data_IF_537506158408
#
_entry.id   IF_537506158408
#
_cell.length_a   1.000
_cell.length_b   1.000
_cell.length_c   1.000
_cell.angle_alpha   90.00
_cell.angle_beta   90.00
_cell.angle_gamma   90.00
#
_symmetry.space_group_name_H-M   'P 1'
#
loop_
_entity.id
_entity.type
_entity.pdbx_description
1 polymer ?
#
# COMPACT_ATOMS: atom_id res chain seq x y z
N UNK A 1 35.25 -9.62 26.28
CA UNK A 1 33.93 -9.29 27.25
C UNK A 1 33.06 -8.67 25.55
N UNK A 2 32.21 -9.47 25.16
CA UNK A 2 31.49 -9.05 24.01
C UNK A 2 30.83 -7.64 24.31
N UNK A 3 31.35 -6.71 23.50
CA UNK A 3 30.58 -5.51 23.82
C UNK A 3 29.05 -5.67 23.03
N UNK A 4 27.83 -5.60 23.84
CA UNK A 4 26.66 -5.39 23.49
C UNK A 4 26.75 -4.79 22.11
N UNK A 5 26.56 -4.41 21.44
CA UNK A 5 26.32 -3.35 20.27
C UNK A 5 25.07 -2.91 20.23
N UNK A 6 24.63 -2.25 20.79
CA UNK A 6 23.27 -1.01 21.24
C UNK A 6 22.74 -1.18 19.96
N UNK A 7 21.45 -1.71 19.09
CA UNK A 7 21.27 -2.08 18.21
C UNK A 7 21.39 -0.91 17.32
N UNK A 8 21.37 -1.03 15.95
CA UNK A 8 21.46 0.09 15.40
C UNK A 8 20.10 1.01 14.88
N UNK A 9 19.11 -0.03 14.61
CA UNK A 9 17.96 0.34 14.47
C UNK A 9 17.04 0.13 15.53
N UNK A 10 16.16 0.65 16.33
CA UNK A 10 15.10 0.78 17.42
C UNK A 10 14.13 -0.44 16.59
N UNK A 11 14.12 -1.43 17.72
CA UNK A 11 13.29 -2.51 17.67
C UNK A 11 12.05 -2.62 17.53
N UNK A 12 11.17 -3.35 16.99
CA UNK A 12 9.81 -3.78 16.93
C UNK A 12 9.49 -3.50 18.06
N UNK A 13 8.36 -2.81 18.70
CA UNK A 13 7.79 -2.98 20.44
C UNK A 13 7.38 -4.36 20.51
N UNK A 14 7.58 -5.20 21.59
CA UNK A 14 7.38 -6.38 21.70
C UNK A 14 6.05 -6.64 22.47
N UNK A 15 5.52 -7.16 21.44
CA UNK A 15 3.89 -7.19 22.46
C UNK A 15 3.07 -8.77 21.75
N UNK A 16 2.63 -9.00 23.19
CA UNK A 16 1.51 -10.73 22.86
C UNK A 16 1.20 -11.21 21.60
N UNK A 17 0.86 -10.37 20.42
CA UNK A 17 0.57 -10.77 19.66
C UNK A 17 1.79 -10.62 18.35
N UNK A 18 3.55 -10.84 19.49
CA UNK A 18 4.49 -10.33 18.21
C UNK A 18 4.88 -11.81 17.39
N UNK A 19 5.10 -12.64 18.15
CA UNK A 19 5.60 -13.93 17.33
C UNK A 19 5.05 -14.70 16.40
N UNK A 20 3.41 -14.71 16.37
CA UNK A 20 2.86 -14.50 15.14
C UNK A 20 2.74 -13.87 13.81
N UNK A 21 3.83 -12.74 14.44
CA UNK A 21 3.68 -12.01 13.01
C UNK A 21 5.11 -11.77 12.77
N UNK A 22 5.85 -11.82 14.02
CA UNK A 22 7.15 -12.47 13.58
C UNK A 22 7.65 -13.61 12.50
N UNK A 23 7.02 -14.56 12.81
CA UNK A 23 6.95 -15.43 11.97
C UNK A 23 6.17 -15.67 10.67
N UNK A 24 5.41 -14.77 10.59
CA UNK A 24 5.05 -14.70 9.40
C UNK A 24 5.70 -13.72 8.20
N UNK A 25 6.04 -12.64 9.11
CA UNK A 25 7.71 -12.05 8.52
C UNK A 25 8.55 -12.67 7.82
N UNK A 26 9.19 -13.30 9.09
CA UNK A 26 10.27 -14.03 8.56
C UNK A 26 10.14 -15.66 6.98
N UNK A 27 8.63 -15.81 6.96
CA UNK A 27 8.31 -16.72 5.92
C UNK A 27 7.76 -15.89 4.45
N UNK A 28 7.18 -14.76 5.21
CA UNK A 28 6.94 -13.59 3.59
C UNK A 28 8.18 -13.55 2.77
N UNK A 29 9.82 -13.49 3.54
CA UNK A 29 10.52 -12.92 3.13
C UNK A 29 11.46 -14.15 2.38
N UNK A 30 11.24 -15.30 2.64
CA UNK A 30 11.61 -16.32 2.01
C UNK A 30 10.62 -16.42 0.83
N UNK A 31 9.30 -16.55 1.23
CA UNK A 31 8.13 -16.09 -0.32
C UNK A 31 8.45 -15.63 -1.19
N UNK A 32 8.86 -14.44 -1.33
CA UNK A 32 9.03 -12.76 -1.73
C UNK A 32 9.78 -13.07 -2.96
N UNK A 33 10.70 -13.64 -2.96
CA UNK A 33 11.71 -13.70 -4.34
C UNK A 33 11.03 -15.08 -5.58
N UNK A 34 10.79 -16.18 -4.76
CA UNK A 34 9.83 -16.95 -5.87
C UNK A 34 8.45 -16.49 -6.63
N UNK A 35 7.77 -15.23 -5.10
CA UNK A 35 6.49 -14.62 -6.12
C UNK A 35 6.87 -13.40 -6.77
N UNK A 36 8.52 -12.88 -6.66
CA UNK A 36 8.44 -11.64 -7.90
C UNK A 36 8.84 -12.10 -8.96
N UNK A 37 9.72 -13.89 -9.30
CA UNK A 37 10.69 -14.51 -10.16
C UNK A 37 8.80 -15.09 -11.17
N UNK A 38 7.98 -15.31 -10.32
CA UNK A 38 6.30 -15.83 -10.78
C UNK A 38 5.73 -14.85 -11.73
N UNK A 39 5.33 -14.09 -11.46
CA UNK A 39 4.51 -12.39 -11.10
C UNK A 39 3.16 -13.11 -11.26
N UNK A 40 2.91 -14.39 -11.04
CA UNK A 40 1.42 -15.00 -10.88
C UNK A 40 0.73 -14.35 -9.44
N UNK A 41 -0.21 -14.58 -9.21
CA UNK A 41 -1.27 -14.39 -8.15
C UNK A 41 -0.20 -14.86 -6.91
N UNK A 42 0.07 -14.66 -5.52
CA UNK A 42 1.26 -15.12 -4.59
C UNK A 42 0.03 -15.56 -4.02
N UNK A 43 -0.01 -16.84 -3.85
CA UNK A 43 -0.94 -17.31 -3.01
C UNK A 43 -0.64 -17.77 -1.85
N UNK A 44 0.80 -18.33 -1.20
CA UNK A 44 1.66 -18.20 -0.56
C UNK A 44 1.98 -17.28 0.19
N UNK A 45 1.98 -15.98 -0.01
CA UNK A 45 2.24 -14.60 0.16
C UNK A 45 0.75 -14.29 1.29
N UNK A 46 -0.20 -14.40 0.11
CA UNK A 46 -1.72 -14.22 0.84
C UNK A 46 -2.06 -15.08 1.95
N UNK A 47 -1.82 -16.59 1.73
CA UNK A 47 -1.96 -17.43 2.62
C UNK A 47 -0.87 -16.76 4.39
N UNK A 48 -0.14 -16.95 3.83
CA UNK A 48 0.45 -16.44 5.25
C UNK A 48 -0.12 -14.66 6.02
N UNK A 49 -0.67 -13.81 5.48
CA UNK A 49 -1.15 -13.06 5.82
C UNK A 49 -2.73 -13.09 6.52
N UNK A 50 -2.97 -14.21 5.62
CA UNK A 50 -4.92 -14.70 6.43
C UNK A 50 -4.09 -15.56 7.65
N UNK A 51 -3.41 -16.60 7.84
CA UNK A 51 -3.28 -17.29 9.01
C UNK A 51 -2.45 -16.12 10.33
N UNK A 52 -2.10 -15.16 9.94
CA UNK A 52 -1.45 -14.03 10.58
C UNK A 52 -2.80 -13.15 10.53
N UNK A 53 -4.00 -13.58 10.16
CA UNK A 53 -5.02 -12.68 10.60
C UNK A 53 -4.84 -11.21 9.94
N UNK A 54 -4.44 -10.92 9.46
CA UNK A 54 -4.09 -9.75 8.51
C UNK A 54 -4.98 -8.94 7.86
N UNK A 55 -5.99 -9.28 7.38
CA UNK A 55 -7.04 -8.79 6.24
C UNK A 55 -8.12 -8.83 7.57
N UNK A 56 -7.93 -9.26 8.77
CA UNK A 56 -9.07 -8.55 10.08
C UNK A 56 -8.53 -7.32 10.68
N UNK A 57 -6.98 -7.13 10.60
CA UNK A 57 -6.82 -6.36 11.53
C UNK A 57 -7.34 -4.71 11.53
N UNK A 58 -7.82 -4.36 9.99
CA UNK A 58 -9.11 -2.78 10.24
C UNK A 58 -10.49 -3.33 10.74
N UNK A 59 -11.03 -4.93 10.54
CA UNK A 59 -12.47 -5.21 10.69
C UNK A 59 -12.45 -5.08 12.49
N UNK A 60 -13.69 -4.41 12.43
CA UNK A 60 -13.94 -4.58 14.23
C UNK A 60 -14.05 -5.54 14.98
N UNK A 61 -14.17 -5.10 16.67
CA UNK A 61 -13.69 -6.81 16.92
C UNK A 61 -15.48 -6.99 17.13
N UNK A 62 -16.42 -6.52 17.21
CA UNK A 62 -17.61 -7.27 16.88
C UNK A 62 -17.84 -8.21 16.09
N UNK A 63 -17.18 -8.52 14.83
CA UNK A 63 -16.92 -9.13 13.55
C UNK A 63 -16.02 -9.54 13.84
N UNK A 64 -15.28 -10.13 14.98
CA UNK A 64 -14.11 -11.15 14.74
C UNK A 64 -12.93 -10.13 14.79
N UNK A 65 -12.51 -9.21 14.03
CA UNK A 65 -11.48 -8.33 13.64
C UNK A 65 -11.01 -8.02 15.08
N UNK A 66 -9.30 -7.45 14.52
CA UNK A 66 -8.79 -7.15 15.32
C UNK A 66 -8.67 -5.38 16.23
N UNK A 67 -9.50 -4.36 14.85
CA UNK A 67 -9.79 -3.31 15.43
C UNK A 67 -8.21 -2.22 15.37
N UNK A 68 -7.51 -2.59 14.84
CA UNK A 68 -5.82 -2.11 15.24
C UNK A 68 -5.97 -0.70 15.43
N UNK A 69 -5.52 0.09 16.28
CA UNK A 69 -5.29 1.68 15.83
C UNK A 69 -4.01 1.96 14.96
N UNK A 70 -4.47 3.54 14.82
CA UNK A 70 -3.53 3.99 13.39
C UNK A 70 -2.17 3.55 13.77
N UNK A 71 -1.37 3.84 15.15
CA UNK A 71 -0.27 3.55 14.84
C UNK A 71 0.63 2.02 14.93
N UNK A 72 -0.41 1.37 15.82
CA UNK A 72 0.05 -0.39 15.52
C UNK A 72 -0.42 -0.63 14.44
N UNK A 73 -1.62 -0.16 13.35
CA UNK A 73 -1.43 -1.04 11.89
C UNK A 73 -0.30 -0.09 10.84
N UNK A 74 0.20 0.98 11.27
CA UNK A 74 1.07 1.48 10.54
C UNK A 74 2.51 0.21 11.02
N UNK A 75 2.68 0.19 12.08
CA UNK A 75 3.88 -0.95 12.61
C UNK A 75 3.59 -2.00 11.48
N UNK A 76 2.83 -2.83 12.22
CA UNK A 76 2.49 -4.06 11.10
C UNK A 76 2.64 -3.96 10.29
N UNK A 77 2.17 -2.76 9.19
CA UNK A 77 2.64 -2.54 7.59
C UNK A 77 4.13 -2.24 7.42
N UNK A 78 4.40 -1.62 8.22
CA UNK A 78 5.84 -1.36 8.36
C UNK A 78 6.65 -3.05 8.42
N UNK A 79 6.19 -3.74 9.13
CA UNK A 79 6.83 -5.15 9.65
C UNK A 79 6.54 -6.46 7.83
N UNK A 80 5.38 -6.24 7.80
CA UNK A 80 5.09 -7.17 6.56
C UNK A 80 5.62 -6.51 5.45
N UNK A 81 5.72 -5.28 5.27
CA UNK A 81 6.50 -4.82 4.51
C UNK A 81 8.21 -5.18 4.22
N UNK A 82 8.85 -5.38 5.40
CA UNK A 82 10.23 -6.16 5.39
C UNK A 82 10.26 -7.21 4.85
N UNK A 83 9.16 -8.23 5.61
CA UNK A 83 9.56 -9.73 4.93
C UNK A 83 8.90 -9.73 3.30
N UNK A 84 7.85 -9.01 2.83
CA UNK A 84 7.56 -8.73 1.77
C UNK A 84 6.80 -7.56 1.33
N UNK A 85 7.42 -6.43 0.22
CA UNK A 85 6.69 -5.16 -0.15
C UNK A 85 5.36 -5.68 -0.69
N UNK A 86 5.35 -6.94 -2.08
CA UNK A 86 4.57 -7.34 -2.84
C UNK A 86 3.32 -7.55 -1.83
N UNK A 87 3.44 -8.31 -0.91
CA UNK A 87 2.58 -8.86 0.56
C UNK A 87 1.47 -7.74 1.27
N UNK A 88 2.82 -6.67 1.90
CA UNK A 88 1.73 -5.40 2.12
C UNK A 88 1.14 -4.41 0.96
N UNK A 89 1.95 -4.52 -0.09
CA UNK A 89 1.40 -3.29 -1.18
C UNK A 89 -0.36 -3.90 -1.44
N UNK A 90 -0.39 -5.49 -1.77
CA UNK A 90 -1.71 -6.22 -1.68
C UNK A 90 -2.79 -5.95 -0.64
N UNK A 91 -2.34 -6.11 0.28
CA UNK A 91 -2.77 -6.34 1.91
C UNK A 91 -3.37 -4.15 2.28
N UNK A 92 -2.96 -3.37 1.83
CA UNK A 92 -2.96 -1.60 1.82
C UNK A 92 -3.45 -1.72 0.92
N UNK A 93 -4.07 -2.16 -0.32
CA UNK A 93 -5.06 -2.21 -1.42
C UNK A 93 -6.59 -2.40 -0.84
N UNK A 94 -6.34 -3.91 -0.08
CA UNK A 94 -7.46 -4.60 0.55
C UNK A 94 -7.94 -3.82 1.54
N UNK A 95 -7.21 -3.45 2.76
CA UNK A 95 -7.55 -2.48 3.98
C UNK A 95 -8.41 -1.54 3.57
N UNK A 96 -7.99 -0.68 2.60
CA UNK A 96 -8.51 0.85 1.69
C UNK A 96 -9.34 0.99 1.23
N UNK A 97 -9.98 -0.17 0.20
CA UNK A 97 -11.49 -0.86 0.04
C UNK A 97 -11.92 -1.12 1.27
N UNK A 98 -11.84 -1.84 1.94
CA UNK A 98 -12.42 -2.12 3.49
C UNK A 98 -12.41 -1.25 4.49
N UNK A 99 -12.21 -0.45 4.39
CA UNK A 99 -12.26 0.93 5.15
C UNK A 99 -13.38 1.57 4.62
N UNK A 100 -13.64 2.07 3.52
CA UNK A 100 -14.45 2.83 2.73
C UNK A 100 -16.13 2.04 2.83
N UNK A 101 -15.30 1.00 3.03
CA UNK A 101 -16.88 0.03 3.11
C UNK A 101 -17.52 -0.29 4.57
N UNK A 102 -16.38 0.08 5.67
CA UNK A 102 -16.79 0.07 7.05
C UNK A 102 -17.40 1.36 7.38
N UNK A 103 -16.84 2.88 6.53
CA UNK A 103 -17.29 3.73 6.94
C UNK A 103 -18.58 3.97 6.52
N UNK A 104 -19.22 3.39 5.18
CA UNK A 104 -20.12 3.84 4.33
C UNK A 104 -21.55 2.72 5.10
N UNK A 105 -21.53 1.63 5.98
CA UNK A 105 -21.90 0.83 6.38
C UNK A 105 -22.93 1.12 7.03
N UNK A 106 -22.92 2.39 7.75
CA UNK A 106 -23.59 2.91 8.76
C UNK A 106 -25.50 3.34 8.09
N UNK A 107 -25.21 3.57 6.93
CA UNK A 107 -26.37 4.12 6.06
C UNK A 107 -26.24 3.66 4.80
N UNK A 108 -25.51 2.08 4.28
CA UNK A 108 -25.70 1.53 3.52
C UNK A 108 -25.66 0.03 3.32
N UNK A 109 -26.75 -0.58 3.48
CA UNK A 109 -26.76 -2.25 3.78
C UNK A 109 -26.01 -2.68 3.03
N UNK A 110 -26.03 -2.31 1.52
CA UNK A 110 -25.10 -3.08 0.38
C UNK A 110 -23.56 -3.16 0.86
N UNK A 111 -22.73 -2.37 1.77
CA UNK A 111 -21.69 -2.18 2.33
C UNK A 111 -21.34 -2.84 3.44
N UNK A 112 -22.25 -3.30 4.45
CA UNK A 112 -22.65 -4.12 5.61
C UNK A 112 -22.60 -5.26 5.23
N UNK A 113 -23.38 -5.61 3.95
CA UNK A 113 -22.81 -6.96 3.66
C UNK A 113 -21.68 -7.86 2.85
N UNK A 114 -21.32 -6.38 2.35
CA UNK A 114 -19.82 -6.80 1.70
C UNK A 114 -18.55 -7.08 3.07
N UNK A 115 -18.75 -6.28 4.21
CA UNK A 115 -18.10 -6.34 5.31
C UNK A 115 -18.07 -8.12 5.66
N UNK A 116 -19.63 -8.55 6.06
CA UNK A 116 -20.09 -9.75 6.09
C UNK A 116 -19.38 -10.82 5.68
N UNK A 117 -19.51 -10.20 4.05
CA UNK A 117 -18.57 -11.49 3.38
C UNK A 117 -17.32 -11.72 3.35
N UNK A 118 -16.47 -10.30 3.55
CA UNK A 118 -15.21 -10.44 4.07
C UNK A 118 -14.91 -10.99 5.13
N UNK A 119 -15.90 -10.71 6.19
CA UNK A 119 -15.40 -11.03 8.11
C UNK A 119 -15.14 -12.81 7.63
N UNK A 120 -16.76 -13.39 7.14
CA UNK A 120 -17.44 -14.94 7.35
C UNK A 120 -16.68 -15.66 6.39
N UNK A 121 -16.51 -15.29 4.66
CA UNK A 121 -16.55 -15.81 4.13
C UNK A 121 -14.78 -15.71 2.89
N UNK A 122 -14.51 -14.77 3.69
CA UNK A 122 -13.22 -14.12 3.07
C UNK A 122 -13.07 -13.59 2.14
N UNK A 123 -14.32 -12.82 1.51
CA UNK A 123 -14.20 -12.29 0.30
C UNK A 123 -13.29 -11.10 0.02
N UNK A 124 -12.32 -10.95 -0.70
CA UNK A 124 -11.55 -10.11 -1.16
C UNK A 124 -12.32 -8.51 -2.11
N UNK A 125 -11.81 -7.60 -1.16
CA UNK A 125 -12.16 -6.19 -1.78
C UNK A 125 -10.33 -5.43 -2.08
N UNK A 126 -10.43 -4.78 -3.30
CA UNK A 126 -9.64 -3.61 -3.35
C UNK A 126 -9.98 -2.24 -4.45
N UNK A 127 -9.02 -1.57 -4.48
CA UNK A 127 -9.92 0.05 -4.61
C UNK A 127 -9.24 -0.04 -6.20
N UNK A 128 -10.30 0.80 -6.90
CA UNK A 128 -9.74 1.54 -8.21
C UNK A 128 -10.41 2.90 -8.22
N UNK A 129 -9.38 4.05 -7.60
CA UNK A 129 -9.82 5.07 -7.29
C UNK A 129 -8.92 5.81 -7.98
N UNK A 130 -7.78 5.15 -8.44
CA UNK A 130 -6.48 6.36 -8.99
C UNK A 130 -7.18 7.44 -10.08
N UNK A 131 -7.91 7.31 -10.73
CA UNK A 131 -8.59 8.06 -11.30
C UNK A 131 -9.08 9.38 -11.19
N UNK A 132 -9.51 9.43 -10.02
CA UNK A 132 -10.12 10.57 -9.10
C UNK A 132 -8.99 11.93 -8.79
N UNK A 133 -8.23 11.31 -8.63
CA UNK A 133 -6.39 11.90 -8.20
C UNK A 133 -5.42 12.35 -9.47
N UNK A 134 -4.77 11.85 -9.91
CA UNK A 134 -3.05 11.82 -10.27
C UNK A 134 -4.11 11.10 -12.12
N UNK A 135 -4.38 10.25 -12.29
CA UNK A 135 -3.81 9.77 -13.16
C UNK A 135 -5.33 10.27 -14.52
N UNK A 136 -6.08 11.31 -13.95
CA UNK A 136 -6.67 12.41 -14.92
C UNK A 136 -5.71 13.34 -15.88
N UNK A 137 -4.35 13.61 -15.31
CA UNK A 137 -3.65 14.12 -16.65
C UNK A 137 -3.41 13.44 -17.47
N UNK A 138 -2.93 12.14 -17.52
CA UNK A 138 -2.94 11.30 -18.66
C UNK A 138 -3.35 10.62 -19.86
N UNK A 139 -4.72 11.77 -19.82
CA UNK A 139 -5.82 11.13 -21.07
C UNK A 139 -6.57 10.33 -21.36
N UNK A 140 -6.57 9.49 -19.93
CA UNK A 140 -7.33 7.99 -19.75
C UNK A 140 -9.04 8.63 -19.33
N UNK A 141 -9.84 8.03 -20.63
CA UNK A 141 -10.81 8.27 -20.18
C UNK A 141 -11.71 7.50 -18.40
N UNK A 142 -11.46 8.79 -17.62
CA UNK A 142 -11.81 8.25 -16.33
C UNK A 142 -13.27 7.38 -16.12
N UNK A 143 -13.11 6.72 -15.29
CA UNK A 143 -14.50 6.00 -15.43
C UNK A 143 -16.08 6.77 -14.83
N UNK A 144 -16.64 7.16 -16.04
CA UNK A 144 -17.39 7.92 -15.93
C UNK A 144 -19.17 7.44 -15.40
N UNK A 145 -19.95 8.54 -14.51
CA UNK A 145 -21.41 7.63 -14.10
C UNK A 145 -22.86 8.57 -14.52
N UNK A 146 -23.28 7.99 -15.50
CA UNK A 146 -24.51 8.65 -16.12
C UNK A 146 -25.44 8.19 -15.31
N UNK A 147 -26.42 9.19 -14.48
CA UNK A 147 -27.89 8.69 -13.76
C UNK A 147 -28.96 8.09 -14.76
N UNK A 148 -29.62 7.36 -14.29
CA UNK A 148 -30.30 6.79 -14.78
C UNK A 148 -31.81 7.36 -14.54
N UNK A 149 -32.82 7.42 -15.38
CA UNK A 149 -34.41 7.67 -14.71
C UNK A 149 -35.02 6.78 -13.58
N UNK A 150 -34.40 5.77 -13.71
CA UNK A 150 -34.97 4.38 -13.01
C UNK A 150 -34.07 4.90 -11.05
N UNK A 151 -33.59 5.29 -10.96
CA UNK A 151 -32.85 5.32 -10.02
C UNK A 151 -31.29 4.73 -10.24
N UNK A 152 -30.30 5.40 -9.59
CA UNK A 152 -28.82 4.58 -10.13
C UNK A 152 -28.03 5.54 -11.05
N UNK A 153 -27.04 4.25 -11.27
CA UNK A 153 -26.33 5.19 -12.52
C UNK A 153 -25.59 3.86 -13.45
N UNK A 154 -25.15 4.73 -14.80
CA UNK A 154 -24.70 3.54 -15.46
C UNK A 154 -22.70 3.90 -15.46
N UNK A 155 -22.16 3.21 -15.44
CA UNK A 155 -20.88 3.20 -15.38
C UNK A 155 -19.92 2.84 -16.81
N UNK A 156 -19.49 3.99 -17.53
CA UNK A 156 -18.75 4.01 -18.75
C UNK A 156 -17.08 4.23 -18.77
N UNK A 157 -15.98 3.43 -19.46
CA UNK A 157 -14.79 4.07 -19.18
C UNK A 157 -13.98 2.88 -18.30
N UNK A 158 -12.75 3.42 -17.81
CA UNK A 158 -11.77 2.54 -17.30
C UNK A 158 -11.16 3.19 -15.91
N UNK A 159 -11.21 2.21 -15.18
CA UNK A 159 -10.08 2.45 -13.89
C UNK A 159 -8.72 1.91 -13.78
N UNK A 160 -7.87 2.58 -13.63
CA UNK A 160 -6.51 2.37 -14.19
C UNK A 160 -5.74 1.90 -12.78
N UNK A 161 -4.91 0.93 -12.55
CA UNK A 161 -3.95 0.57 -11.77
C UNK A 161 -4.73 0.14 -10.59
N UNK A 162 -5.89 -1.11 -10.94
CA UNK A 162 -6.27 -1.68 -10.07
C UNK A 162 -5.41 -3.25 -9.59
N UNK A 163 -4.88 -3.05 -8.28
CA UNK A 163 -4.23 -3.77 -7.53
C UNK A 163 -4.92 -5.30 -7.52
N UNK A 164 -4.73 -6.63 -7.71
CA UNK A 164 -5.57 -8.11 -7.05
C UNK A 164 -6.98 -7.76 -7.85
N UNK A 165 -7.20 -6.83 -9.14
CA UNK A 165 -8.45 -6.94 -9.83
C UNK A 165 -8.94 -7.93 -10.25
N UNK A 166 -7.95 -9.41 -10.29
CA UNK A 166 -8.51 -10.78 -10.91
C UNK A 166 -9.32 -11.54 -9.78
N UNK A 167 -8.62 -10.88 -8.54
CA UNK A 167 -9.50 -11.91 -7.09
C UNK A 167 -10.44 -10.71 -6.63
N UNK A 168 -10.65 -10.07 -6.72
CA UNK A 168 -11.60 -9.31 -5.99
C UNK A 168 -13.03 -9.27 -6.42
N UNK A 169 -13.48 -10.00 -5.50
CA UNK A 169 -15.07 -9.75 -5.35
C UNK A 169 -16.10 -8.74 -5.32
N UNK A 170 -15.77 -7.88 -4.72
CA UNK A 170 -15.97 -6.06 -4.79
C UNK A 170 -14.80 -5.48 -5.17
N UNK A 171 -14.86 -3.94 -6.07
CA UNK A 171 -14.42 -3.03 -6.16
C UNK A 171 -15.10 -1.65 -5.55
N UNK A 172 -14.12 -1.43 -4.61
CA UNK A 172 -14.36 -0.29 -4.31
C UNK A 172 -13.59 0.85 -4.76
N UNK A 173 -14.93 1.45 -6.13
CA UNK A 173 -14.32 2.55 -6.79
C UNK A 173 -14.83 3.63 -6.69
N UNK A 174 -14.02 4.64 -7.97
CA UNK A 174 -14.76 6.03 -7.53
C UNK A 174 -15.10 6.16 -9.78
N UNK A 175 -16.36 7.11 -9.70
CA UNK A 175 -16.76 7.51 -10.79
C UNK A 175 -16.73 9.14 -10.91
N UNK A 176 -16.42 9.39 -12.12
CA UNK A 176 -17.39 10.93 -12.39
C UNK A 176 -18.24 11.32 -12.91
N UNK A 177 -19.30 12.29 -12.52
CA UNK A 177 -20.38 12.63 -13.13
C UNK A 177 -19.87 13.67 -14.45
N UNK A 178 -21.33 13.98 -15.05
CA UNK A 178 -20.84 15.31 -16.00
C UNK A 178 -20.55 16.72 -15.44
N UNK A 179 -21.09 17.34 -14.54
CA UNK A 179 -20.81 17.90 -13.23
C UNK A 179 -19.83 18.32 -12.84
N UNK A 180 -18.54 16.90 -12.91
CA UNK A 180 -17.29 16.90 -12.44
C UNK A 180 -17.27 16.93 -10.61
N UNK A 181 -18.64 16.27 -10.07
CA UNK A 181 -18.71 15.64 -8.66
C UNK A 181 -18.51 14.10 -9.01
N UNK A 182 -18.28 13.40 -7.83
CA UNK A 182 -17.46 12.39 -7.89
C UNK A 182 -18.50 11.49 -6.77
N UNK A 183 -18.71 9.73 -7.44
CA UNK A 183 -19.17 9.14 -6.90
C UNK A 183 -17.81 8.05 -6.39
N UNK A 184 -18.54 7.34 -4.91
CA UNK A 184 -17.54 5.80 -4.50
C UNK A 184 -18.68 4.95 -4.48
N UNK A 185 -18.19 3.97 -4.91
CA UNK A 185 -19.37 2.53 -5.86
C UNK A 185 -18.50 1.63 -4.92
N UNK A 186 -19.47 0.91 -4.58
CA UNK A 186 -19.25 -0.90 -4.40
C UNK A 186 -19.58 -1.44 -5.89
N UNK A 187 -18.77 -1.90 -6.56
CA UNK A 187 -18.98 -2.38 -7.33
C UNK A 187 -18.34 -4.18 -7.47
N UNK A 188 -19.67 -5.28 -7.77
CA UNK A 188 -19.02 -6.43 -7.71
C UNK A 188 -18.49 -6.64 -9.15
N UNK A 189 -17.13 -7.63 -9.33
CA UNK A 189 -16.14 -7.92 -10.41
C UNK A 189 -17.07 -8.92 -11.10
N UNK A 190 -18.37 -9.80 -10.70
CA UNK A 190 -18.60 -10.20 -11.96
C UNK A 190 -19.99 -9.35 -12.63
N UNK A 191 -20.27 -8.40 -12.45
CA UNK A 191 -21.20 -7.52 -13.37
C UNK A 191 -21.08 -7.63 -14.26
N UNK A 192 -22.39 -7.78 -15.02
CA UNK A 192 -22.18 -7.46 -16.91
C UNK A 192 -21.61 -6.29 -16.63
N UNK A 193 -20.51 -6.44 -18.28
CA UNK A 193 -20.16 -5.14 -18.86
C UNK A 193 -18.71 -4.65 -17.77
N UNK A 194 -18.38 -5.82 -16.69
CA UNK A 194 -17.17 -5.56 -15.86
C UNK A 194 -16.24 -6.49 -17.32
N UNK A 195 -14.87 -6.07 -17.04
CA UNK A 195 -13.82 -6.64 -17.80
C UNK A 195 -12.61 -6.43 -17.21
N UNK A 196 -11.71 -7.39 -16.62
CA UNK A 196 -10.61 -7.36 -16.27
C UNK A 196 -9.63 -7.75 -17.37
N UNK A 197 -9.00 -6.79 -17.54
CA UNK A 197 -7.60 -7.53 -18.79
C UNK A 197 -6.77 -8.30 -17.76
N UNK A 198 -5.48 -8.68 -18.55
CA UNK A 198 -4.21 -9.64 -18.23
C UNK A 198 -3.35 -8.40 -17.62
N UNK A 199 -2.72 -8.66 -16.39
CA UNK A 199 -1.94 -7.46 -15.50
C UNK A 199 -1.02 -6.85 -16.20
N UNK A 200 -0.66 -5.78 -15.54
CA UNK A 200 -0.05 -5.13 -16.81
C UNK A 200 1.61 -5.70 -16.29
N UNK A 201 2.59 -5.85 -17.74
CA UNK A 201 3.77 -6.18 -17.44
C UNK A 201 4.93 -4.77 -16.33
N UNK A 202 4.95 -4.96 -15.37
CA UNK A 202 5.64 -3.91 -14.32
C UNK A 202 6.78 -4.57 -14.06
N UNK A 203 7.72 -3.56 -13.68
CA UNK A 203 9.16 -3.50 -13.57
C UNK A 203 9.62 -4.25 -12.51
N UNK A 204 8.84 -3.89 -11.39
CA UNK A 204 8.40 -4.48 -10.25
C UNK A 204 7.24 -4.66 -9.44
N UNK A 205 7.16 -5.49 -8.39
CA UNK A 205 5.26 -5.84 -7.68
C UNK A 205 4.76 -6.26 -9.09
N UNK A 206 5.10 -6.99 -9.81
CA UNK A 206 4.48 -8.17 -11.10
C UNK A 206 3.45 -8.79 -10.56
N UNK A 207 3.82 -9.50 -9.26
CA UNK A 207 2.56 -10.91 -8.23
C UNK A 207 2.02 -9.40 -7.79
N UNK A 208 1.55 -8.35 -7.70
CA UNK A 208 1.15 -7.51 -7.46
C UNK A 208 -0.43 -7.78 -8.02
N UNK A 209 -0.36 -8.28 -8.98
CA UNK A 209 -1.36 -8.70 -10.85
C UNK A 209 -1.91 -7.23 -10.87
N UNK A 210 -1.44 -5.82 -10.87
CA UNK A 210 -2.04 -4.82 -10.83
C UNK A 210 -2.72 -4.42 -12.69
N UNK A 211 -3.37 -4.14 -12.74
CA UNK A 211 -4.49 -4.20 -14.13
C UNK A 211 -4.60 -2.58 -14.35
N UNK A 212 -5.49 -2.95 -15.10
CA UNK A 212 -7.08 -1.81 -15.25
C UNK A 212 -8.15 -2.69 -15.46
N UNK A 213 -9.28 -1.86 -14.98
CA UNK A 213 -11.03 -2.27 -15.09
C UNK A 213 -11.74 -1.74 -16.00
N UNK A 214 -12.44 -2.27 -16.77
CA UNK A 214 -12.95 -1.64 -18.12
C UNK A 214 -14.78 -2.11 -18.01
N UNK A 215 -15.25 -0.99 -17.86
CA UNK A 215 -17.05 -0.75 -17.67
C UNK A 215 -17.25 -0.46 -18.40
N UNK A 216 -18.34 -1.30 -19.61
CA UNK A 216 -19.16 -0.90 -20.43
C UNK A 216 -20.29 -1.34 -20.47
N UNK A 217 -21.29 0.39 -20.39
CA UNK A 217 -22.42 0.05 -20.08
C UNK A 217 -23.05 -0.51 -18.64
N UNK A 218 -22.02 -0.66 -17.39
CA UNK A 218 -22.33 -1.19 -16.15
C UNK A 218 -23.35 -0.58 -15.47
N UNK A 219 -24.61 -1.41 -15.55
CA UNK A 219 -25.38 -0.75 -14.37
C UNK A 219 -25.29 -1.36 -12.86
N UNK A 220 -25.56 0.21 -11.72
CA UNK A 220 -25.15 0.12 -10.43
C UNK A 220 -26.41 1.19 -10.14
N UNK A 221 -27.09 0.28 -8.91
CA UNK A 221 -27.85 0.34 -8.02
C UNK A 221 -27.89 1.90 -7.11
N UNK A 222 -28.57 2.73 -6.69
CA UNK A 222 -28.64 3.62 -5.78
C UNK A 222 -28.26 3.78 -4.02
N UNK A 223 -28.20 1.85 -4.22
CA UNK A 223 -28.04 1.59 -2.67
C UNK A 223 -26.36 0.81 -2.76
N UNK A 224 -25.81 0.90 -4.09
CA UNK A 224 -24.08 1.05 -4.45
C UNK A 224 -23.29 1.52 -4.50
N UNK A 225 -23.88 3.25 -3.70
CA UNK A 225 -23.54 4.35 -4.42
C UNK A 225 -23.32 4.28 -2.57
N UNK A 226 -21.67 4.19 -2.30
CA UNK A 226 -20.91 4.00 -1.20
C UNK A 226 -21.18 5.59 -0.32
N UNK A 227 -20.66 6.90 -1.49
CA UNK A 227 -20.79 8.00 -0.73
C UNK A 227 -20.39 8.98 -2.38
N UNK A 228 -21.11 10.27 -2.07
CA UNK A 228 -21.58 11.21 -3.19
C UNK A 228 -22.86 11.48 -3.47
N UNK A 229 -23.28 12.19 -4.68
CA UNK A 229 -21.82 13.17 -5.61
C UNK A 229 -21.61 14.32 -4.20
N UNK A 230 -20.42 14.60 -4.63
CA UNK A 230 -19.46 15.46 -4.18
C UNK A 230 -18.15 15.73 -4.80
N UNK A 231 -17.58 17.01 -4.92
CA UNK A 231 -16.53 17.72 -5.63
C UNK A 231 -15.31 16.50 -4.88
N UNK A 232 -14.93 16.13 -3.63
CA UNK A 232 -14.27 15.28 -3.88
C UNK A 232 -14.28 14.14 -3.01
N UNK A 233 -14.92 12.86 -3.35
CA UNK A 233 -15.39 11.91 -2.59
C UNK A 233 -14.94 11.21 -1.68
N UNK A 234 -13.28 11.29 -1.92
CA UNK A 234 -11.98 10.51 -0.94
C UNK A 234 -11.62 11.25 -0.30
N UNK A 235 -11.81 12.44 0.19
CA UNK A 235 -11.74 13.45 1.24
C UNK A 235 -12.15 13.29 2.50
N UNK A 236 -13.16 11.54 2.11
CA UNK A 236 -14.35 11.73 3.57
C UNK A 236 -13.12 11.73 4.72
N UNK A 237 -13.26 12.01 6.29
CA UNK A 237 -12.84 12.07 7.21
C UNK A 237 -12.95 10.50 7.81
N UNK A 238 -11.92 9.64 8.10
CA UNK A 238 -11.50 8.77 8.27
C UNK A 238 -11.48 7.48 7.50
N UNK A 239 -11.56 8.14 5.91
CA UNK A 239 -11.25 7.34 4.53
C UNK A 239 -10.02 7.67 4.81
N UNK A 240 -8.82 5.86 4.40
CA UNK A 240 -7.19 6.16 4.23
C UNK A 240 -7.29 7.13 3.01
N UNK A 241 -6.71 7.99 2.83
CA UNK A 241 -6.59 8.66 1.94
C UNK A 241 -5.32 8.76 0.88
N UNK A 242 -5.29 8.62 0.14
CA UNK A 242 -4.49 8.39 -1.23
C UNK A 242 -3.12 8.87 -0.82
N UNK A 243 -2.05 7.98 -0.45
CA UNK A 243 -0.65 9.12 -0.05
C UNK A 243 -0.45 9.43 0.98
N UNK A 244 -1.77 9.30 2.26
CA UNK A 244 -1.34 8.81 3.43
C UNK A 244 -0.30 8.23 4.26
N UNK A 245 -0.57 8.28 5.25
CA UNK A 245 1.06 7.63 6.47
C UNK A 245 1.37 5.98 5.94
N UNK A 246 0.70 5.54 5.43
CA UNK A 246 0.64 3.94 5.07
C UNK A 246 1.36 3.43 4.28
N UNK A 247 1.77 4.56 3.29
CA UNK A 247 2.50 4.38 1.97
C UNK A 247 4.27 4.37 2.46
N UNK A 248 4.36 5.68 3.26
CA UNK A 248 5.13 5.64 4.47
C UNK A 248 5.76 4.85 5.27
N UNK A 249 4.79 3.79 5.80
CA UNK A 249 4.87 3.15 6.56
C UNK A 249 5.66 2.18 5.85
N UNK A 250 5.10 1.66 4.45
CA UNK A 250 5.83 0.72 3.11
C UNK A 250 7.35 1.16 2.78
N UNK A 251 7.54 2.46 3.01
CA UNK A 251 8.61 3.00 2.45
C UNK A 251 10.06 2.18 3.14
N UNK A 252 9.32 3.07 4.61
CA UNK A 252 10.40 2.67 5.93
C UNK A 252 10.62 0.96 6.24
N UNK A 253 9.48 0.67 6.05
CA UNK A 253 9.33 -1.25 6.40
C UNK A 253 10.70 -1.78 5.15
N UNK A 254 10.71 -0.89 3.69
CA UNK A 254 11.44 -1.86 3.00
C UNK A 254 12.36 -1.27 2.89
N UNK A 255 13.56 0.25 3.34
CA UNK A 255 13.90 0.76 3.69
C UNK A 255 14.92 -0.37 5.03
N UNK A 256 14.23 -0.61 6.35
CA UNK A 256 14.41 -1.80 6.90
C UNK A 256 15.17 -2.81 6.89
N UNK A 257 14.09 -3.43 5.52
CA UNK A 257 14.73 -5.07 5.06
C UNK A 257 16.11 -4.51 4.36
N UNK A 258 16.50 -3.78 3.55
CA UNK A 258 17.65 -3.58 2.94
C UNK A 258 18.80 -2.65 4.24
N UNK A 259 18.63 -2.26 5.20
CA UNK A 259 19.38 -1.58 6.74
C UNK A 259 19.76 -2.85 7.06
N UNK A 260 18.92 -4.04 7.46
CA UNK A 260 19.16 -5.30 7.88
C UNK A 260 20.37 -5.96 7.35
N UNK A 261 19.74 -6.08 6.12
CA UNK A 261 20.59 -7.05 5.03
C UNK A 261 21.95 -5.94 4.96
N UNK A 262 22.02 -5.16 4.93
CA UNK A 262 23.20 -4.10 5.22
C UNK A 262 24.58 -3.95 6.38
N UNK A 263 23.60 -4.05 7.24
CA UNK A 263 23.95 -4.39 8.81
C UNK A 263 24.68 -5.58 9.01
N UNK A 264 24.54 -6.59 8.23
CA UNK A 264 24.80 -7.62 8.39
C UNK A 264 26.15 -8.13 7.62
N UNK A 265 26.16 -7.70 6.23
CA UNK A 265 27.77 -7.38 5.73
C UNK A 265 28.53 -7.12 6.45
N UNK A 266 28.54 -6.15 7.47
CA UNK A 266 29.54 -5.25 8.36
C UNK A 266 30.38 -6.26 8.76
N UNK A 267 29.88 -7.64 9.39
CA UNK A 267 30.71 -8.29 9.77
C UNK A 267 31.78 -8.90 9.35
N UNK A 268 31.88 -8.97 7.78
CA UNK A 268 32.95 -8.78 7.09
C UNK A 268 33.64 -7.99 6.47
N UNK A 269 32.78 -6.71 6.56
CA UNK A 269 33.25 -5.59 5.77
C UNK A 269 32.93 -4.17 6.62
N UNK A 270 33.89 -4.07 7.65
CA UNK A 270 33.82 -2.96 8.53
C UNK A 270 33.80 -1.39 7.82
N UNK A 271 34.26 -1.32 6.73
CA UNK A 271 34.17 -0.19 5.94
C UNK A 271 32.63 0.42 5.68
N UNK A 272 31.55 -0.34 5.84
CA UNK A 272 29.90 -0.53 5.63
C UNK A 272 29.32 0.25 7.03
N UNK A 273 30.54 0.06 7.99
CA UNK A 273 29.82 0.81 9.47
C UNK A 273 29.42 2.10 9.69
N UNK A 274 30.35 3.04 8.61
CA UNK A 274 29.99 4.06 9.34
C UNK A 274 28.60 4.72 8.37
N UNK A 275 28.21 4.46 7.11
CA UNK A 275 26.65 4.23 6.10
C UNK A 275 26.07 3.83 6.80
N UNK A 276 26.30 2.95 6.78
CA UNK A 276 24.95 2.35 8.10
C UNK A 276 24.62 2.83 9.12
N UNK A 277 25.06 3.40 10.12
CA UNK A 277 24.92 4.16 10.93
C UNK A 277 24.48 5.36 10.34
N UNK A 278 24.68 6.13 9.25
CA UNK A 278 23.89 7.56 9.23
C UNK A 278 22.47 6.90 8.64
N UNK A 279 22.31 5.80 7.92
CA UNK A 279 21.63 4.98 7.29
C UNK A 279 20.57 4.95 8.49
N UNK A 280 20.78 4.11 9.67
CA UNK A 280 19.84 3.87 10.47
C UNK A 280 19.35 4.96 11.49
N UNK A 281 20.30 6.00 11.51
CA UNK A 281 20.35 7.15 12.49
C UNK A 281 18.83 7.64 11.67
N UNK A 282 18.92 8.02 10.23
CA UNK A 282 17.82 8.55 9.53
C UNK A 282 16.61 8.10 9.77
N UNK A 283 16.39 6.32 9.62
CA UNK A 283 15.57 5.89 9.77
C UNK A 283 14.61 5.78 11.21
N UNK A 284 15.73 5.78 11.77
CA UNK A 284 15.02 5.85 13.53
C UNK A 284 14.20 7.44 13.45
N UNK A 285 14.76 8.32 13.25
CA UNK A 285 14.28 9.92 13.50
C UNK A 285 12.72 9.87 12.63
N UNK A 286 13.04 9.16 11.04
CA UNK A 286 12.03 8.94 10.27
C UNK A 286 10.46 8.43 10.98
N UNK A 287 11.23 6.99 11.72
CA UNK A 287 9.80 6.35 12.30
C UNK A 287 9.44 6.84 13.35
N UNK A 288 10.16 7.60 14.27
CA UNK A 288 9.40 8.15 15.33
C UNK A 288 8.50 9.36 15.26
N UNK A 289 8.90 10.10 14.04
CA UNK A 289 8.29 10.98 13.15
C UNK A 289 6.67 10.41 12.70
N UNK A 290 6.93 9.90 11.93
CA UNK A 290 5.82 9.07 11.49
C UNK A 290 4.75 8.46 12.22
N UNK A 291 5.36 7.56 14.28
CA UNK A 291 4.41 6.98 14.63
C UNK A 291 4.26 8.81 16.02
N UNK A 292 4.34 9.70 16.15
CA UNK A 292 4.33 11.04 16.71
C UNK A 292 3.29 11.32 15.39
N UNK A 293 2.95 11.55 14.45
CA UNK A 293 2.06 12.01 13.36
C UNK A 293 1.08 11.30 13.62
N UNK A 294 1.25 10.06 13.78
CA UNK A 294 0.28 8.60 13.95
C UNK A 294 -0.15 9.13 14.93
N UNK A 295 0.25 9.39 16.01
CA UNK A 295 -0.88 9.55 17.11
C UNK A 295 -1.18 10.84 17.71
N UNK A 296 -1.25 11.98 16.14
CA UNK A 296 -1.77 13.18 16.33
C UNK A 296 -1.05 13.72 17.63
N UNK A 297 -0.15 14.00 17.86
CA UNK A 297 0.91 14.61 18.68
C UNK A 297 1.01 16.09 17.95
N UNK A 298 1.28 16.82 19.21
CA UNK A 298 1.60 18.63 18.82
C UNK A 298 3.12 18.20 18.12
N UNK A 299 3.39 19.22 16.93
CA UNK A 299 4.76 19.67 16.76
C UNK A 299 4.90 18.40 15.60
N UNK A 300 3.84 17.44 15.26
CA UNK A 300 4.81 16.30 14.31
C UNK A 300 4.62 16.99 13.05
N UNK A 301 5.57 16.35 11.93
CA UNK A 301 5.91 16.36 10.93
C UNK A 301 4.81 16.09 9.86
N UNK A 302 3.76 17.25 9.56
CA UNK A 302 3.01 16.84 8.41
C UNK A 302 3.35 15.06 7.38
N UNK A 303 1.99 14.52 6.77
CA UNK A 303 1.88 13.25 6.37
C UNK A 303 2.74 13.70 5.23
N UNK A 304 2.88 14.60 4.78
CA UNK A 304 3.63 15.29 3.02
C UNK A 304 5.25 15.25 3.43
N UNK A 305 5.40 15.74 4.27
CA UNK A 305 7.06 16.06 4.69
C UNK A 305 7.49 14.10 5.18
N UNK A 306 6.92 13.49 5.80
CA UNK A 306 7.10 12.22 6.15
C UNK A 306 7.41 11.42 4.68
N UNK A 307 6.33 11.72 4.16
CA UNK A 307 6.29 11.29 2.78
C UNK A 307 7.28 10.91 1.72
N UNK A 308 7.54 12.25 1.67
CA UNK A 308 9.48 12.45 0.69
C UNK A 308 9.83 12.11 1.64
N UNK A 309 10.50 12.77 2.73
CA UNK A 309 11.76 11.96 3.26
C UNK A 309 11.53 10.32 3.34
N UNK A 310 10.75 9.68 3.67
CA UNK A 310 10.20 7.94 3.35
C UNK A 310 11.43 7.31 2.01
N UNK A 311 10.30 8.63 1.30
CA UNK A 311 10.35 7.82 -0.56
C UNK A 311 11.83 8.19 -0.53
N UNK A 312 13.04 9.18 0.05
CA UNK A 312 14.19 9.14 -0.57
C UNK A 312 15.05 8.41 0.70
N UNK A 313 14.94 7.66 1.11
CA UNK A 313 15.54 7.07 2.48
C UNK A 313 15.49 5.76 2.04
N UNK A 314 14.35 5.50 1.34
CA UNK A 314 14.09 4.15 0.94
C UNK A 314 14.92 3.51 -0.54
N UNK A 315 14.94 4.66 -1.36
CA UNK A 315 15.56 4.60 -2.59
C UNK A 315 17.14 4.41 -1.82
N UNK A 316 17.76 5.31 -1.30
CA UNK A 316 18.95 5.35 -0.50
C UNK A 316 19.43 4.08 0.04
N UNK A 317 18.88 3.35 1.38
CA UNK A 317 18.87 2.47 1.69
C UNK A 317 19.15 1.00 0.96
N UNK A 318 18.16 1.03 -0.16
CA UNK A 318 18.09 -0.62 -1.02
C UNK A 318 19.14 0.06 -2.43
N UNK A 319 19.39 1.21 -2.58
CA UNK A 319 20.70 1.32 -3.26
C UNK A 319 22.13 1.38 -2.83
N UNK A 320 22.11 1.26 -1.65
CA UNK A 320 23.09 1.19 -0.83
C UNK A 320 23.44 -0.21 -0.48
N UNK A 321 22.70 -0.62 0.00
CA UNK A 321 22.86 -2.77 0.21
C UNK A 321 22.95 -2.93 -1.26
N UNK A 322 22.55 -2.94 -2.67
CA UNK A 322 22.54 -3.06 -4.07
C UNK A 322 24.04 -3.14 -4.27
N UNK A 323 24.95 -1.66 -3.88
CA UNK A 323 26.08 -1.70 -4.14
C UNK A 323 26.76 -2.38 -3.07
N UNK A 324 26.33 -2.27 -2.05
CA UNK A 324 27.55 -3.60 -1.07
C UNK A 324 27.17 -4.90 -1.65
N UNK A 325 26.33 -5.54 -2.09
CA UNK A 325 26.41 -6.64 -3.18
C UNK A 325 26.92 -6.96 -4.16
N UNK A 326 27.36 -5.52 -4.94
CA UNK A 326 28.15 -5.86 -6.09
C UNK A 326 27.37 -6.48 -7.50
N UNK A 327 27.96 -7.16 -8.17
CA UNK A 327 27.59 -8.01 -9.25
C UNK A 327 26.43 -8.97 -9.00
N UNK A 328 26.47 -9.75 -7.71
CA UNK A 328 26.23 -10.53 -6.76
C UNK A 328 24.87 -9.94 -6.66
N UNK A 329 24.58 -8.81 -6.55
CA UNK A 329 23.37 -8.09 -5.85
C UNK A 329 22.34 -8.00 -6.89
N UNK A 330 22.75 -8.57 -8.19
CA UNK A 330 22.20 -7.73 -9.30
C UNK A 330 21.29 -9.21 -10.56
N UNK A 331 21.70 -10.11 -9.43
CA UNK A 331 20.98 -11.53 -10.04
C UNK A 331 19.78 -11.27 -9.78
N UNK A 332 18.79 -11.96 -10.81
CA UNK A 332 17.13 -11.87 -10.01
C UNK A 332 17.02 -12.85 -9.01
N UNK A 333 17.76 -14.13 -8.39
CA UNK A 333 17.57 -14.39 -7.22
C UNK A 333 18.10 -13.97 -5.65
N UNK A 334 18.70 -12.40 -6.38
CA UNK A 334 19.22 -11.33 -4.88
C UNK A 334 17.72 -10.66 -4.27
N UNK A 335 17.88 -10.62 -2.94
CA UNK A 335 16.83 -9.48 -2.96
C UNK A 335 17.61 -7.94 -2.79
N UNK A 336 18.44 -7.56 -2.81
CA UNK A 336 19.49 -6.66 -3.36
C UNK A 336 18.48 -5.62 -4.98
N UNK A 337 18.56 -6.47 -6.01
CA UNK A 337 18.46 -6.11 -7.17
C UNK A 337 16.55 -5.70 -6.91
N UNK A 338 16.20 -6.80 -6.50
CA UNK A 338 14.56 -6.61 -6.18
C UNK A 338 13.99 -5.57 -5.52
N UNK A 339 14.50 -5.32 -4.20
CA UNK A 339 14.32 -4.02 -3.08
C UNK A 339 14.22 -2.66 -4.02
N UNK A 340 15.48 -2.69 -4.66
CA UNK A 340 15.86 -1.18 -5.46
C UNK A 340 15.04 -1.36 -6.80
N UNK A 341 14.27 -1.99 -7.00
CA UNK A 341 13.01 -2.34 -8.06
C UNK A 341 12.10 -1.90 -7.25
N UNK A 342 11.40 -2.44 -6.65
CA UNK A 342 10.55 -2.37 -5.63
C UNK A 342 10.65 -0.49 -5.09
N UNK A 343 11.82 -0.20 -4.80
CA UNK A 343 11.82 1.42 -4.11
C UNK A 343 11.77 2.45 -4.85
N UNK A 344 11.84 1.82 -6.42
CA UNK A 344 11.40 2.92 -7.97
C UNK A 344 9.96 3.19 -7.49
N UNK A 345 9.06 1.76 -7.25
CA UNK A 345 7.86 2.29 -6.78
C UNK A 345 6.97 3.56 -6.00
N UNK A 346 7.94 3.87 -5.01
CA UNK A 346 7.66 4.69 -4.18
C UNK A 346 7.53 6.35 -4.88
N UNK A 347 8.20 6.81 -5.71
CA UNK A 347 8.40 7.60 -6.87
C UNK A 347 7.20 7.60 -7.36
N UNK A 348 6.36 7.42 -7.97
CA UNK A 348 5.04 7.33 -9.13
C UNK A 348 3.87 6.55 -7.85
N UNK A 349 3.68 5.70 -6.96
CA UNK A 349 2.68 5.45 -6.13
C UNK A 349 2.17 6.23 -5.77
N UNK A 350 0.91 6.90 -5.52
CA UNK A 350 0.11 7.51 -5.27
C UNK A 350 1.07 8.88 -4.47
N UNK A 351 1.45 9.39 -5.21
CA UNK A 351 2.59 10.54 -5.33
C UNK A 351 1.48 11.96 -5.72
N UNK A 352 1.56 12.53 -5.30
CA UNK A 352 0.99 14.27 -4.97
C UNK A 352 1.95 14.94 -6.08
N UNK A 353 1.69 15.99 -6.64
CA UNK A 353 2.48 16.90 -7.28
C UNK A 353 3.53 17.51 -6.35
N UNK A 354 3.30 17.89 -5.20
CA UNK A 354 4.32 18.47 -4.44
C UNK A 354 5.57 17.61 -3.73
N UNK A 355 4.85 16.55 -3.70
CA UNK A 355 5.88 15.16 -3.22
C UNK A 355 6.59 14.60 -4.45
N UNK A 356 6.49 14.37 -6.07
CA UNK A 356 7.06 14.50 -7.02
C UNK A 356 8.20 15.44 -6.96
N UNK A 357 7.43 16.61 -6.89
CA UNK A 357 8.56 17.73 -6.82
C UNK A 357 9.74 18.05 -6.44
N UNK A 358 9.52 17.50 -5.01
CA UNK A 358 10.33 17.17 -3.52
C UNK A 358 11.14 16.01 -4.27
N UNK A 359 10.69 14.93 -4.83
CA UNK A 359 12.08 14.10 -5.07
C UNK A 359 12.59 14.20 -6.55
N UNK A 360 11.75 15.16 -7.62
CA UNK A 360 12.53 15.17 -8.29
C UNK A 360 13.81 16.55 -8.50
N UNK A 361 13.34 17.26 -7.33
CA UNK A 361 14.55 18.19 -6.77
C UNK A 361 15.74 17.59 -5.97
N UNK A 362 15.37 16.69 -5.24
CA UNK A 362 16.39 15.71 -4.53
C UNK A 362 17.30 15.31 -5.27
N UNK A 363 16.75 14.66 -6.13
CA UNK A 363 17.53 14.05 -7.22
C UNK A 363 18.33 14.26 -8.50
N UNK A 364 17.69 15.79 -8.17
CA UNK A 364 19.05 16.54 -9.36
C UNK A 364 19.72 17.59 -8.25
N UNK A 365 20.04 16.62 -6.60
CA UNK A 365 20.74 17.75 -5.72
C UNK A 365 20.19 18.93 -5.63
N UNK A 366 18.98 19.54 -6.09
CA UNK A 366 18.89 20.79 -5.78
C UNK A 366 18.06 20.45 -4.47
N UNK A 367 18.83 21.65 -3.15
CA UNK A 367 17.99 21.89 -1.95
C UNK A 367 16.73 22.31 -1.62
N UNK A 368 16.08 21.83 -0.75
CA UNK A 368 15.01 21.94 -0.67
C UNK A 368 14.41 23.13 0.33
N UNK A 369 13.98 24.02 -0.58
CA UNK A 369 14.27 25.52 0.61
C UNK A 369 13.05 25.36 1.53
#
# INVERSE_FOLDING_TARGET
MMNELTPKLIPWPETNHDEGLRRCVARLAEADGPADESGAWPETLWSLLTDARAPRWVLPKSIGGDECGRPELLERYARVTEGSMTAAFILTQHDSGLRRLLLAARDRPVAAAWIRAIADRGAFTTVGISQLTTSRRHGAQALKAIARAGGGYRLDGTMPWVTAAERADVLVTGAVLEDQQQLLIALPTDRAGVTIPPPFNLAALQASRTTEVVCDRVEVAADEILAGPSPNVIATPGAAGTGGLETSALALGLARAALNALIAEIATRSELDEPADALAATWNELWLALMQTAREEAEALSPGQIRSQANALVLKCTQAYLTARKGTGFLRSEPAQRWARQALFFLVWSCPSPVAQAAIRDLAGLCSI
#
